data_IF_041902705940
#
_entry.id   IF_041902705940
#
_cell.length_a   1.000
_cell.length_b   1.000
_cell.length_c   1.000
_cell.angle_alpha   90.00
_cell.angle_beta   90.00
_cell.angle_gamma   90.00
#
_symmetry.space_group_name_H-M   'P 1'
#
loop_
_entity.id
_entity.type
_entity.pdbx_description
1 polymer ?
#
# COMPACT_ATOMS: atom_id res chain seq x y z
N UNK A 1 18.84 12.03 24.01
CA UNK A 1 17.17 11.30 24.81
C UNK A 1 16.31 12.41 24.84
N UNK A 2 16.95 13.77 24.77
CA UNK A 2 16.01 14.96 25.24
C UNK A 2 14.98 15.16 23.98
N UNK A 3 15.30 14.63 23.03
CA UNK A 3 15.34 15.07 21.18
C UNK A 3 13.49 14.06 21.69
N UNK A 4 14.03 12.83 22.00
CA UNK A 4 12.64 11.91 21.86
C UNK A 4 11.67 11.87 23.29
N UNK A 5 10.82 13.50 23.41
CA UNK A 5 10.29 13.85 24.61
C UNK A 5 8.71 13.90 24.03
N UNK A 6 8.40 13.56 22.60
CA UNK A 6 7.01 13.56 22.19
C UNK A 6 6.11 11.99 22.80
N UNK A 7 5.27 11.59 22.16
CA UNK A 7 4.17 10.74 22.56
C UNK A 7 5.17 9.48 21.96
N UNK A 8 4.51 8.35 22.84
CA UNK A 8 5.75 7.26 23.03
C UNK A 8 3.83 6.06 22.48
N UNK A 9 4.80 4.99 21.53
CA UNK A 9 3.73 4.75 20.84
C UNK A 9 4.28 3.13 21.50
N UNK A 10 3.41 1.98 21.22
CA UNK A 10 3.40 0.43 22.14
C UNK A 10 3.86 0.75 22.94
N UNK A 11 4.20 1.71 23.97
CA UNK A 11 5.05 1.38 25.40
C UNK A 11 6.46 1.78 25.08
N UNK A 12 7.18 1.75 23.90
CA UNK A 12 7.97 1.42 23.48
C UNK A 12 9.26 2.58 22.36
N UNK A 13 8.14 3.39 21.43
CA UNK A 13 9.04 3.83 20.43
C UNK A 13 8.65 5.64 20.89
N UNK A 14 9.68 5.94 21.09
CA UNK A 14 9.64 7.25 21.73
C UNK A 14 9.82 8.42 20.09
N UNK A 15 8.21 9.12 19.53
CA UNK A 15 8.65 10.31 18.90
C UNK A 15 9.20 11.32 19.43
N UNK A 16 9.57 12.15 18.42
CA UNK A 16 10.50 13.49 18.83
C UNK A 16 9.15 14.33 19.14
N UNK A 17 9.04 15.38 19.69
CA UNK A 17 8.03 17.11 19.94
C UNK A 17 7.60 16.85 18.16
N UNK A 18 6.77 17.26 18.56
CA UNK A 18 6.13 17.34 17.03
C UNK A 18 6.46 19.23 16.53
N UNK A 19 7.30 19.17 15.56
CA UNK A 19 7.61 20.51 15.26
C UNK A 19 6.35 21.22 15.16
N UNK A 20 7.01 23.13 15.36
CA UNK A 20 5.42 23.96 15.89
C UNK A 20 4.58 24.09 14.13
N UNK A 21 4.75 23.76 13.35
CA UNK A 21 4.23 23.90 12.17
C UNK A 21 3.51 22.09 11.82
N UNK A 22 2.38 22.17 11.99
CA UNK A 22 1.33 21.11 11.60
C UNK A 22 1.32 20.43 10.46
N UNK A 23 2.35 19.91 9.81
CA UNK A 23 2.48 19.11 8.67
C UNK A 23 2.30 17.53 9.16
N UNK A 24 1.18 17.10 9.13
CA UNK A 24 0.86 15.51 9.85
C UNK A 24 2.13 14.78 8.41
N UNK A 25 3.52 14.96 8.90
CA UNK A 25 4.65 13.86 8.40
C UNK A 25 4.19 12.49 8.50
N UNK A 26 3.74 11.39 7.28
CA UNK A 26 3.20 10.15 7.21
C UNK A 26 4.59 9.48 7.90
N UNK A 27 5.55 9.77 7.75
CA UNK A 27 7.16 9.10 8.42
C UNK A 27 7.60 10.28 9.36
N UNK A 28 7.96 9.38 10.13
CA UNK A 28 8.88 10.34 10.94
C UNK A 28 9.87 9.38 11.68
N UNK A 29 11.20 9.83 12.48
CA UNK A 29 12.03 9.38 13.19
C UNK A 29 11.81 9.18 14.55
N UNK A 30 11.90 7.96 15.17
CA UNK A 30 11.37 7.27 16.46
C UNK A 30 13.27 7.01 17.58
N UNK A 31 12.59 6.86 18.55
CA UNK A 31 13.40 6.03 19.21
C UNK A 31 13.11 5.24 20.07
N UNK A 32 13.58 3.91 20.13
CA UNK A 32 13.41 2.65 20.28
C UNK A 32 13.98 2.36 21.64
N UNK A 33 13.52 2.37 23.06
CA UNK A 33 13.84 2.24 24.01
C UNK A 33 14.02 0.81 24.62
N UNK A 34 13.71 -0.41 23.55
CA UNK A 34 14.36 -1.54 24.06
C UNK A 34 15.79 -2.03 23.26
N UNK A 35 15.51 -1.19 22.04
CA UNK A 35 17.19 -1.85 20.66
C UNK A 35 17.83 -0.69 21.41
N UNK A 36 17.61 0.70 22.14
CA UNK A 36 18.79 1.83 22.00
C UNK A 36 18.57 2.40 20.99
N UNK A 37 18.36 2.65 20.08
CA UNK A 37 18.51 2.75 18.34
C UNK A 37 17.25 3.36 17.80
N UNK A 38 17.76 4.37 16.98
CA UNK A 38 16.71 5.36 16.21
C UNK A 38 15.88 4.62 14.68
N UNK A 39 14.88 4.39 14.82
CA UNK A 39 14.11 4.12 13.70
C UNK A 39 13.27 4.33 12.91
N UNK A 40 12.80 4.49 11.96
CA UNK A 40 11.43 4.72 11.24
C UNK A 40 10.33 4.44 11.12
N UNK A 41 9.71 5.23 11.58
CA UNK A 41 8.19 5.17 12.10
C UNK A 41 6.83 5.55 10.98
N UNK A 42 6.29 4.75 10.08
CA UNK A 42 5.30 5.41 9.29
C UNK A 42 3.85 5.04 9.57
N UNK A 43 3.10 5.91 9.33
CA UNK A 43 1.48 6.15 9.83
C UNK A 43 0.97 6.25 8.73
N UNK A 44 0.05 4.73 8.73
CA UNK A 44 -1.30 4.68 7.60
C UNK A 44 -2.19 4.98 8.48
N UNK A 45 -2.99 5.92 8.04
CA UNK A 45 -4.61 6.47 8.83
C UNK A 45 -5.25 5.19 8.48
N UNK A 46 -5.98 4.84 9.58
CA UNK A 46 -7.01 3.90 9.78
C UNK A 46 -8.49 4.72 8.85
N UNK A 47 -9.51 4.09 7.77
CA UNK A 47 -10.18 4.68 7.60
C UNK A 47 -11.40 4.98 8.58
N UNK A 48 -12.13 6.18 8.38
CA UNK A 48 -13.19 6.63 9.30
C UNK A 48 -14.36 5.67 8.53
N UNK A 49 -15.31 5.39 9.88
CA UNK A 49 -16.50 4.78 9.83
C UNK A 49 -17.59 5.94 9.46
N UNK A 50 -18.26 6.33 8.89
CA UNK A 50 -19.06 7.05 8.76
C UNK A 50 -20.18 6.47 8.05
N UNK A 51 -20.95 6.30 9.78
CA UNK A 51 -22.48 6.01 9.81
C UNK A 51 -23.14 6.75 9.17
N UNK A 52 -23.57 6.27 7.77
CA UNK A 52 -24.64 6.98 6.86
C UNK A 52 -25.99 7.03 7.69
N UNK A 53 -26.34 8.36 7.94
CA UNK A 53 -27.77 8.73 8.40
C UNK A 53 -28.67 8.37 7.88
N UNK A 54 -29.53 6.98 7.84
CA UNK A 54 -31.04 7.39 7.05
C UNK A 54 -31.57 8.36 7.42
N UNK A 55 -31.48 9.49 6.46
CA UNK A 55 -32.78 10.73 6.96
C UNK A 55 -34.25 10.03 6.73
N UNK A 56 -35.11 9.47 7.96
CA UNK A 56 -36.35 9.14 7.64
C UNK A 56 -37.27 10.22 6.91
N UNK A 57 -37.95 9.45 6.37
CA UNK A 57 -38.57 10.05 5.31
C UNK A 57 -39.75 11.28 5.68
N UNK A 58 -39.59 11.48 6.95
CA UNK A 58 -40.48 12.68 7.03
C UNK A 58 -39.42 13.96 7.00
N UNK A 59 -38.38 13.93 6.51
CA UNK A 59 -37.23 15.17 5.79
C UNK A 59 -37.12 15.77 4.55
N UNK A 60 -38.00 14.48 3.74
CA UNK A 60 -37.57 14.39 2.30
C UNK A 60 -38.43 15.56 1.64
N UNK A 61 -38.73 15.98 0.38
CA UNK A 61 -39.36 17.06 -0.17
C UNK A 61 -40.21 16.58 -0.94
N UNK A 62 -41.28 16.93 -0.88
CA UNK A 62 -42.56 16.43 -1.74
C UNK A 62 -42.42 15.58 -2.60
N UNK A 63 -42.44 14.09 -3.41
CA UNK A 63 -41.61 14.06 -4.42
C UNK A 63 -41.27 12.42 -4.75
N UNK A 64 -40.67 12.61 -3.01
CA UNK A 64 -39.62 11.35 -3.14
C UNK A 64 -40.49 10.39 -2.40
N UNK A 65 -40.24 8.57 -3.41
CA UNK A 65 -40.70 7.59 -2.73
C UNK A 65 -39.81 6.77 -2.39
N UNK A 66 -39.64 6.55 -1.16
CA UNK A 66 -38.87 5.33 -0.87
C UNK A 66 -38.79 4.06 -1.02
N UNK A 67 -38.17 3.42 -2.20
CA UNK A 67 -38.87 1.84 -2.13
C UNK A 67 -37.73 1.06 -1.28
N UNK A 68 -39.09 -0.07 -1.15
CA UNK A 68 -38.49 -1.00 0.24
C UNK A 68 -38.54 -0.18 1.80
N UNK A 69 -39.62 -0.97 2.59
CA UNK A 69 -39.47 -0.59 4.03
C UNK A 69 -39.07 -1.46 4.62
N UNK A 70 -37.34 -1.13 5.51
CA UNK A 70 -37.16 -1.87 6.49
C UNK A 70 -37.45 -0.61 7.46
N UNK A 71 -38.21 -0.83 8.65
CA UNK A 71 -38.17 0.29 9.56
C UNK A 71 -36.74 0.78 9.90
N UNK A 72 -36.23 2.07 10.03
CA UNK A 72 -35.47 2.76 10.41
C UNK A 72 -35.92 2.89 11.91
N UNK A 73 -34.95 2.43 12.50
CA UNK A 73 -34.63 2.80 14.05
C UNK A 73 -33.55 4.37 14.28
N UNK A 74 -34.43 5.12 15.14
CA UNK A 74 -34.11 6.54 15.29
C UNK A 74 -32.92 6.78 15.38
N UNK A 75 -32.49 7.93 15.02
CA UNK A 75 -30.92 9.27 14.98
C UNK A 75 -30.27 9.14 16.01
N UNK A 76 -29.85 8.32 16.06
CA UNK A 76 -28.64 8.87 16.90
C UNK A 76 -27.04 9.70 16.00
N UNK A 77 -26.48 10.53 17.50
CA UNK A 77 -25.49 11.77 16.56
C UNK A 77 -24.55 11.12 16.10
N UNK A 78 -24.15 11.63 15.17
CA UNK A 78 -22.46 11.77 13.78
C UNK A 78 -21.74 11.73 14.84
N UNK A 79 -21.34 10.30 15.24
CA UNK A 79 -20.23 10.06 15.60
C UNK A 79 -19.17 9.24 14.12
N UNK A 80 -18.09 10.31 13.83
CA UNK A 80 -16.81 9.62 13.30
C UNK A 80 -16.01 8.55 13.90
N UNK A 81 -16.45 7.81 14.35
CA UNK A 81 -16.05 6.31 15.16
C UNK A 81 -14.84 5.96 14.06
N UNK A 82 -12.85 6.47 14.33
CA UNK A 82 -12.32 5.54 13.55
C UNK A 82 -12.25 4.01 13.78
N UNK A 83 -11.85 3.33 13.18
CA UNK A 83 -11.84 2.19 12.89
C UNK A 83 -11.50 1.61 14.22
N UNK A 84 -12.01 0.55 14.76
CA UNK A 84 -11.22 -0.21 16.00
C UNK A 84 -10.14 -0.78 15.65
N UNK A 85 -9.07 -1.34 16.46
CA UNK A 85 -8.06 -2.40 16.03
C UNK A 85 -8.85 -3.95 15.91
N UNK A 86 -9.37 -3.89 16.07
CA UNK A 86 -10.35 -5.08 15.92
C UNK A 86 -10.96 -5.22 15.10
N UNK A 87 -11.41 -3.96 14.32
CA UNK A 87 -11.81 -4.15 12.80
C UNK A 87 -11.47 -5.56 11.96
N UNK A 88 -12.13 -6.72 11.29
CA UNK A 88 -11.83 -7.58 10.65
C UNK A 88 -10.55 -7.08 9.43
N UNK A 89 -10.98 -5.35 9.03
CA UNK A 89 -10.37 -5.16 7.96
C UNK A 89 -9.07 -4.73 8.47
N UNK A 90 -8.89 -4.13 9.70
CA UNK A 90 -7.86 -3.89 10.41
C UNK A 90 -6.77 -4.76 10.86
N UNK A 91 -7.46 -5.62 10.68
CA UNK A 91 -6.91 -6.87 10.96
C UNK A 91 -5.94 -7.67 10.07
N UNK A 92 -6.47 -7.68 8.92
CA UNK A 92 -5.89 -8.27 7.96
C UNK A 92 -5.15 -7.24 7.33
N UNK A 93 -5.24 -5.78 7.54
CA UNK A 93 -4.18 -5.03 7.22
C UNK A 93 -2.91 -5.21 8.04
N UNK A 94 -2.91 -5.43 8.89
CA UNK A 94 -1.70 -5.82 10.34
C UNK A 94 -0.82 -6.99 9.14
N UNK A 95 -1.88 -8.37 9.54
CA UNK A 95 -1.67 -9.59 8.83
C UNK A 95 -0.63 -9.22 7.26
N UNK A 96 -1.28 -8.48 6.21
CA UNK A 96 -0.71 -8.18 5.68
C UNK A 96 0.76 -7.50 5.17
N UNK A 97 0.48 -6.24 6.62
CA UNK A 97 2.40 -5.97 6.78
C UNK A 97 3.00 -6.49 7.24
N UNK A 98 2.88 -7.62 7.96
CA UNK A 98 3.58 -8.32 8.68
C UNK A 98 4.18 -9.37 7.93
N UNK A 99 2.92 -9.98 7.11
CA UNK A 99 3.60 -11.18 6.18
C UNK A 99 4.60 -10.51 5.40
N UNK A 100 4.32 -8.98 4.60
CA UNK A 100 5.57 -8.51 4.20
C UNK A 100 6.45 -8.21 4.96
N UNK A 101 6.84 -7.74 5.90
CA UNK A 101 7.41 -7.75 6.96
C UNK A 101 9.03 -9.45 7.17
N UNK A 102 7.97 -9.84 6.92
CA UNK A 102 8.28 -11.46 6.93
C UNK A 102 9.64 -11.80 5.90
N UNK A 103 9.93 -11.09 4.69
CA UNK A 103 10.84 -11.43 3.58
C UNK A 103 12.00 -11.46 4.52
N UNK A 104 12.71 -12.03 4.11
CA UNK A 104 14.06 -12.28 4.37
C UNK A 104 15.14 -10.89 4.20
N UNK A 105 15.68 -10.69 5.15
CA UNK A 105 16.77 -9.26 4.89
C UNK A 105 17.68 -9.42 3.35
N UNK A 106 17.25 -7.84 2.84
CA UNK A 106 18.17 -8.00 1.72
C UNK A 106 18.17 -6.25 1.86
N UNK A 107 19.77 -6.01 1.03
CA UNK A 107 20.61 -4.98 0.96
C UNK A 107 19.97 -4.21 0.21
N UNK A 108 18.54 -4.21 -0.91
CA UNK A 108 18.07 -3.45 -1.44
C UNK A 108 16.13 -3.42 -0.80
N UNK A 109 15.94 -3.78 0.25
CA UNK A 109 14.73 -3.54 1.05
C UNK A 109 14.97 -3.38 2.13
N UNK A 110 14.45 -2.37 2.83
CA UNK A 110 14.26 -1.81 3.91
C UNK A 110 13.73 -3.09 4.78
N UNK A 111 13.77 -2.90 5.98
CA UNK A 111 14.15 -4.03 6.96
C UNK A 111 12.48 -3.48 8.15
N UNK A 112 11.90 -4.48 8.05
CA UNK A 112 10.28 -4.11 8.93
C UNK A 112 10.64 -4.31 10.44
N UNK A 113 10.82 -3.71 11.17
CA UNK A 113 10.58 -4.55 12.70
C UNK A 113 9.13 -4.79 13.61
N UNK A 114 8.40 -3.82 13.16
CA UNK A 114 7.15 -4.01 13.85
C UNK A 114 5.87 -3.45 13.08
N UNK A 115 4.54 -3.66 13.38
CA UNK A 115 3.63 -3.39 12.99
C UNK A 115 2.42 -3.64 14.25
N UNK A 116 1.81 -2.54 14.36
CA UNK A 116 1.20 -2.51 15.46
C UNK A 116 0.01 -1.23 15.20
N UNK A 117 -1.88 -1.00 15.63
CA UNK A 117 -2.59 -0.56 15.79
C UNK A 117 -2.62 0.08 16.91
N UNK A 118 -2.42 1.65 16.85
CA UNK A 118 -2.52 2.19 18.06
C UNK A 118 -3.39 3.82 17.74
N UNK A 119 -4.58 4.26 18.46
CA UNK A 119 -4.62 5.78 18.19
C UNK A 119 -5.25 6.14 16.98
N UNK A 120 -5.94 5.26 16.26
CA UNK A 120 -6.70 5.26 14.62
C UNK A 120 -5.89 5.49 13.40
N UNK A 121 -4.31 4.61 14.52
CA UNK A 121 -3.63 4.31 12.99
C UNK A 121 -2.75 2.90 13.08
N UNK A 122 -2.45 2.74 11.75
CA UNK A 122 -1.78 1.51 11.67
C UNK A 122 -0.02 2.01 11.66
N UNK A 123 0.91 1.42 12.79
CA UNK A 123 2.16 1.82 12.76
C UNK A 123 3.06 0.98 11.62
N UNK A 124 4.00 1.14 11.55
CA UNK A 124 4.83 0.27 10.79
C UNK A 124 6.26 1.28 11.24
N UNK A 125 7.39 0.49 11.96
CA UNK A 125 8.33 0.45 12.45
C UNK A 125 9.31 -0.34 11.27
N UNK A 126 10.18 0.32 10.94
CA UNK A 126 11.41 0.05 9.72
C UNK A 126 12.82 0.66 10.06
N UNK A 127 13.75 0.13 9.67
CA UNK A 127 15.69 0.89 9.82
C UNK A 127 15.25 1.92 10.02
N UNK A 128 15.85 2.92 10.15
CA UNK A 128 16.13 4.11 9.69
C UNK A 128 17.32 4.01 9.31
N UNK A 129 17.52 4.71 7.40
CA UNK A 129 18.46 4.09 6.37
C UNK A 129 19.05 5.42 6.37
N UNK A 130 20.69 6.12 6.38
CA UNK A 130 20.96 7.45 5.85
C UNK A 130 20.95 7.17 4.67
N UNK A 131 19.88 7.79 4.20
CA UNK A 131 19.37 7.80 3.00
C UNK A 131 18.38 9.37 2.27
N UNK A 132 18.69 9.09 1.06
CA UNK A 132 17.68 10.19 0.45
C UNK A 132 16.29 9.67 -0.28
N UNK A 133 15.43 10.46 -0.46
CA UNK A 133 14.72 9.51 -1.65
C UNK A 133 15.01 10.27 -2.69
N UNK A 134 14.42 9.72 -4.18
CA UNK A 134 15.14 9.78 -5.35
C UNK A 134 14.25 11.32 -5.59
N UNK A 135 12.73 11.47 -5.07
CA UNK A 135 12.17 12.73 -5.33
C UNK A 135 12.95 14.06 -4.65
N UNK A 136 13.80 14.11 -3.59
CA UNK A 136 14.72 15.09 -2.78
C UNK A 136 15.93 14.80 -4.09
N UNK A 137 16.29 13.93 -4.52
CA UNK A 137 17.56 14.25 -5.60
C UNK A 137 16.85 14.60 -6.73
N UNK A 138 16.08 14.16 -7.35
CA UNK A 138 15.43 14.70 -8.49
C UNK A 138 15.11 16.15 -8.31
N UNK A 139 14.54 16.94 -7.67
CA UNK A 139 14.28 18.02 -7.34
C UNK A 139 15.78 19.03 -7.11
N UNK A 140 16.96 18.40 -6.67
CA UNK A 140 18.18 19.69 -7.38
C UNK A 140 18.44 19.49 -8.70
N UNK A 141 18.64 18.04 -9.58
CA UNK A 141 18.92 18.31 -10.62
C UNK A 141 18.61 16.84 -11.12
N UNK A 142 18.37 17.13 -12.31
CA UNK A 142 18.56 15.61 -13.44
C UNK A 142 19.31 14.61 -13.10
N UNK A 143 19.17 13.15 -13.30
CA UNK A 143 19.88 12.32 -12.67
C UNK A 143 20.74 11.92 -14.48
N UNK A 144 22.49 11.76 -14.02
CA UNK A 144 23.35 11.52 -15.81
C UNK A 144 22.19 9.92 -16.31
N UNK A 145 22.16 10.10 -17.36
CA UNK A 145 21.97 8.45 -17.96
C UNK A 145 22.41 7.47 -17.49
N UNK A 146 23.76 7.84 -17.15
CA UNK A 146 24.47 6.32 -16.34
C UNK A 146 23.91 5.74 -15.11
N UNK A 147 23.67 7.18 -14.19
CA UNK A 147 23.15 7.24 -12.75
C UNK A 147 21.95 6.38 -12.84
N UNK A 148 20.90 6.73 -14.13
CA UNK A 148 19.73 6.56 -13.89
C UNK A 148 19.35 5.21 -14.05
N UNK A 149 20.52 4.30 -15.09
CA UNK A 149 20.29 2.86 -15.42
C UNK A 149 21.14 2.21 -13.83
N UNK A 150 21.46 2.66 -13.11
CA UNK A 150 22.26 2.17 -11.84
C UNK A 150 20.99 1.78 -11.25
N UNK A 151 19.95 3.27 -11.00
CA UNK A 151 18.87 3.17 -9.77
C UNK A 151 18.31 2.06 -10.35
N UNK A 152 17.78 1.67 -11.53
CA UNK A 152 17.02 0.95 -12.33
C UNK A 152 17.43 -0.26 -11.89
N UNK A 153 18.67 -0.85 -12.25
CA UNK A 153 19.32 -1.75 -11.83
C UNK A 153 19.12 -2.23 -10.94
N UNK A 154 19.27 -1.56 -9.53
CA UNK A 154 19.38 -1.80 -8.07
C UNK A 154 17.89 -2.17 -7.77
N UNK A 155 16.84 -1.25 -8.43
CA UNK A 155 15.29 -1.34 -8.19
C UNK A 155 14.88 -2.73 -8.47
N UNK A 156 15.30 -3.45 -9.54
CA UNK A 156 15.43 -4.59 -10.50
C UNK A 156 15.58 -5.83 -9.53
N UNK A 157 16.74 -5.50 -8.69
CA UNK A 157 17.31 -6.51 -8.27
C UNK A 157 17.02 -6.68 -7.05
N UNK A 158 16.16 -5.65 -6.19
CA UNK A 158 15.16 -5.64 -5.05
C UNK A 158 13.56 -6.33 -5.62
N UNK A 159 13.21 -5.78 -6.64
CA UNK A 159 12.04 -6.61 -7.65
C UNK A 159 11.92 -8.11 -7.44
N UNK A 160 13.28 -8.51 -8.16
CA UNK A 160 13.92 -9.79 -8.10
C UNK A 160 13.54 -10.54 -6.82
N UNK A 161 13.87 -10.15 -5.63
CA UNK A 161 13.76 -10.47 -4.51
C UNK A 161 12.12 -10.70 -3.99
N UNK A 162 11.52 -9.73 -4.09
CA UNK A 162 9.78 -9.45 -3.90
C UNK A 162 9.38 -10.48 -4.72
N UNK A 163 9.43 -10.87 -6.22
CA UNK A 163 8.78 -11.53 -7.40
C UNK A 163 9.46 -13.39 -6.78
N UNK A 164 10.55 -13.70 -6.21
CA UNK A 164 10.72 -15.03 -6.22
C UNK A 164 10.12 -15.72 -4.43
N UNK A 165 9.29 -14.49 -4.04
CA UNK A 165 8.48 -14.47 -2.40
C UNK A 165 7.43 -14.60 -3.23
N UNK A 166 7.01 -14.17 -4.33
CA UNK A 166 5.28 -14.01 -4.73
C UNK A 166 5.05 -12.80 -4.19
N UNK A 167 5.49 -11.98 -4.30
CA UNK A 167 5.00 -10.29 -4.08
C UNK A 167 5.39 -9.17 -4.90
N UNK A 168 4.45 -8.34 -5.20
CA UNK A 168 4.26 -7.54 -6.52
C UNK A 168 4.50 -6.08 -5.54
N UNK A 169 5.19 -5.76 -5.46
CA UNK A 169 5.72 -3.88 -5.06
C UNK A 169 3.98 -3.31 -4.90
N UNK A 170 3.93 -2.91 -6.28
CA UNK A 170 3.03 -2.26 -6.55
C UNK A 170 2.55 -0.61 -6.17
N UNK A 171 3.48 -0.02 -5.62
CA UNK A 171 4.03 1.42 -5.13
C UNK A 171 5.27 1.79 -5.30
N UNK A 172 5.89 1.35 -6.35
CA UNK A 172 7.16 2.39 -6.89
C UNK A 172 7.29 3.51 -7.53
N UNK A 173 7.90 4.57 -6.87
CA UNK A 173 7.95 6.01 -6.68
C UNK A 173 9.03 6.47 -6.21
N UNK A 174 9.39 7.86 -6.91
CA UNK A 174 10.36 8.21 -6.63
C UNK A 174 10.37 8.40 -4.99
N UNK A 175 9.60 8.61 -3.77
CA UNK A 175 9.54 8.42 -2.87
C UNK A 175 9.90 7.40 -2.41
N UNK A 176 9.47 6.15 -2.39
CA UNK A 176 10.00 4.92 -2.26
C UNK A 176 11.36 3.98 -2.94
N UNK A 177 12.13 4.80 -3.47
CA UNK A 177 13.37 4.70 -4.00
C UNK A 177 13.73 5.45 -3.15
N UNK A 178 15.13 4.61 -2.45
CA UNK A 178 15.84 5.74 -1.40
C UNK A 178 17.66 5.25 -2.43
N UNK A 179 18.33 5.99 -2.26
CA UNK A 179 19.15 6.25 -2.27
C UNK A 179 20.22 6.84 -1.34
N UNK A 180 20.83 5.53 -0.57
CA UNK A 180 21.57 5.74 0.42
C UNK A 180 23.22 6.27 -0.03
N UNK A 181 23.79 6.70 1.32
CA UNK A 181 25.39 7.84 1.07
C UNK A 181 26.29 6.72 0.42
N UNK A 182 26.39 5.73 0.88
CA UNK A 182 27.33 4.72 -0.10
C UNK A 182 27.05 4.48 -1.52
N UNK A 183 25.98 5.07 -1.94
CA UNK A 183 25.16 5.01 -3.19
C UNK A 183 24.71 3.84 -3.65
N UNK A 184 24.11 2.51 -2.76
CA UNK A 184 23.08 1.90 -3.11
C UNK A 184 22.02 2.27 -3.22
N UNK A 185 20.92 1.85 -3.79
CA UNK A 185 19.51 2.16 -4.40
C UNK A 185 18.66 1.41 -3.58
N UNK A 186 17.89 1.39 -2.42
CA UNK A 186 16.79 0.99 -1.13
C UNK A 186 15.21 0.90 -2.18
N UNK A 187 14.65 -0.13 -2.21
CA UNK A 187 13.26 0.31 -2.57
C UNK A 187 12.36 -0.45 -0.85
N UNK A 188 11.77 0.59 -0.43
CA UNK A 188 10.65 0.76 0.20
C UNK A 188 9.33 0.82 0.45
N UNK A 189 8.92 1.00 1.19
CA UNK A 189 7.41 0.76 1.40
C UNK A 189 6.53 -0.48 1.31
N UNK A 190 6.88 -1.71 0.92
CA UNK A 190 6.47 -3.06 0.89
C UNK A 190 4.72 -3.20 2.06
N UNK A 191 5.62 -3.12 3.07
CA UNK A 191 4.45 -3.08 4.41
C UNK A 191 3.80 -2.44 4.37
N UNK A 192 3.96 -0.98 4.28
CA UNK A 192 2.89 -0.15 4.03
C UNK A 192 1.72 -0.19 3.06
N UNK A 193 2.45 -0.28 1.78
CA UNK A 193 1.76 -0.51 0.57
C UNK A 193 0.48 -1.84 0.69
N UNK A 194 1.16 -3.10 1.28
CA UNK A 194 0.16 -3.94 1.40
C UNK A 194 -0.50 -3.57 2.42
N UNK A 195 -0.71 -2.80 3.71
CA UNK A 195 -1.41 -2.47 4.57
C UNK A 195 -2.70 -1.46 3.47
N UNK A 196 -2.31 -0.74 3.40
CA UNK A 196 -3.53 -0.06 2.74
C UNK A 196 -3.73 -0.66 1.67
N UNK A 197 -3.60 -1.75 0.49
CA UNK A 197 -4.04 -2.31 -0.53
C UNK A 197 -5.20 -3.46 0.38
N UNK A 198 -4.84 -3.71 2.07
CA UNK A 198 -5.57 -4.92 2.72
C UNK A 198 -7.40 -3.21 3.23
N UNK A 199 -6.91 -2.64 3.52
CA UNK A 199 -7.49 -1.39 4.00
C UNK A 199 -8.52 -1.11 2.82
N UNK A 200 -8.29 -1.25 1.37
CA UNK A 200 -9.17 -0.83 0.68
C UNK A 200 -9.57 -2.27 0.44
N UNK A 201 -9.56 -3.17 0.62
CA UNK A 201 -10.04 -4.56 0.21
C UNK A 201 -9.50 -5.68 -0.15
N UNK A 202 -8.81 -5.18 -0.96
CA UNK A 202 -7.53 -6.51 -1.62
C UNK A 202 -7.12 -7.59 -0.39
N UNK A 203 -6.60 -8.73 -1.31
CA UNK A 203 -4.96 -9.08 -0.67
C UNK A 203 -4.13 -9.44 -1.34
N UNK A 204 -2.95 -8.72 -0.53
CA UNK A 204 -1.79 -8.52 -1.54
C UNK A 204 -0.76 -9.61 -0.80
N UNK A 205 -2.03 -10.53 0.17
CA UNK A 205 -0.45 -11.47 0.38
C UNK A 205 -0.49 -12.96 -0.56
N UNK A 206 0.92 -13.29 -0.80
CA UNK A 206 0.94 -14.27 -2.02
C UNK A 206 0.38 -15.40 -1.26
N UNK A 207 -0.21 -16.61 -2.06
CA UNK A 207 -0.28 -17.74 -2.16
C UNK A 207 -1.50 -18.09 -0.82
N UNK A 208 -2.52 -17.00 -0.95
CA UNK A 208 -3.54 -17.16 -0.06
C UNK A 208 -4.65 -17.86 -1.25
N UNK A 209 -4.66 -17.49 -2.50
CA UNK A 209 -5.59 -17.68 -3.63
C UNK A 209 -4.30 -18.38 -4.44
N UNK A 210 -4.70 -19.58 -4.95
CA UNK A 210 -3.45 -20.43 -5.74
C UNK A 210 -3.27 -19.91 -7.00
N UNK A 211 -1.80 -20.21 -7.84
CA UNK A 211 -1.04 -19.24 -8.91
C UNK A 211 -2.39 -19.04 -9.70
N UNK A 212 -2.48 -17.93 -9.96
CA UNK A 212 -3.30 -17.16 -11.38
C UNK A 212 -4.70 -17.16 -10.92
N UNK A 213 -5.23 -15.97 -9.98
CA UNK A 213 -6.68 -14.98 -10.99
C UNK A 213 -6.35 -13.70 -10.94
N UNK A 214 -5.38 -13.50 -11.96
CA UNK A 214 -5.27 -12.01 -12.74
C UNK A 214 -7.19 -11.48 -12.78
N UNK A 215 -7.56 -10.98 -11.59
CA UNK A 215 -8.55 -10.57 -12.47
C UNK A 215 -8.10 -8.81 -12.78
N UNK A 216 -8.68 -9.59 -14.10
CA UNK A 216 -8.74 -7.87 -15.24
C UNK A 216 -10.43 -7.42 -14.89
N UNK A 217 -10.38 -6.72 -14.80
CA UNK A 217 -11.33 -5.75 -14.74
C UNK A 217 -12.61 -6.01 -16.29
N UNK A 218 -13.11 -6.47 -16.20
CA UNK A 218 -14.40 -6.88 -17.20
C UNK A 218 -14.60 -5.53 -18.07
N UNK A 219 -14.17 -5.50 -19.23
CA UNK A 219 -14.01 -4.84 -20.60
C UNK A 219 -15.21 -5.56 -21.17
N UNK A 220 -16.47 -4.99 -21.51
CA UNK A 220 -17.71 -5.53 -22.04
C UNK A 220 -17.22 -5.57 -23.72
N UNK A 221 -16.76 -6.73 -24.23
CA UNK A 221 -16.59 -6.23 -25.45
C UNK A 221 -17.99 -7.10 -26.51
N UNK A 222 -18.55 -6.00 -27.37
CA UNK A 222 -19.50 -6.56 -28.12
C UNK A 222 -19.50 -6.93 -28.94
N UNK A 223 -19.95 -8.80 -28.89
CA UNK A 223 -19.62 -9.52 -30.22
C UNK A 223 -20.33 -8.70 -31.36
N UNK A 224 -19.37 -8.75 -32.45
CA UNK A 224 -20.01 -8.19 -33.89
C UNK A 224 -19.91 -9.57 -34.79
N UNK A 225 -20.44 -10.47 -35.10
CA UNK A 225 -21.11 -12.10 -36.19
C UNK A 225 -20.31 -11.15 -37.32
N UNK A 226 -19.50 -12.55 -37.75
CA UNK A 226 -19.90 -12.43 -39.33
C UNK A 226 -19.51 -13.77 -39.55
N UNK A 227 -20.45 -14.37 -40.38
CA UNK A 227 -21.02 -15.34 -41.03
C UNK A 227 -19.91 -15.86 -41.86
N UNK A 228 -19.61 -16.78 -42.19
CA UNK A 228 -18.68 -17.02 -43.28
C UNK A 228 -19.33 -18.58 -43.96
N UNK A 229 -19.43 -18.40 -45.16
CA UNK A 229 -20.28 -19.13 -46.45
C UNK A 229 -18.78 -19.89 -46.99
N UNK A 230 -18.98 -21.03 -47.19
CA UNK A 230 -17.61 -22.24 -47.39
C UNK A 230 -17.23 -21.93 -48.82
N UNK A 231 -15.94 -23.17 -48.92
CA UNK A 231 -15.81 -23.68 -50.19
C UNK A 231 -14.06 -24.28 -50.37
N UNK A 232 -14.71 -25.49 -50.37
CA UNK A 232 -13.38 -26.27 -50.98
C UNK A 232 -13.12 -26.57 -52.06
N UNK A 233 -12.55 -27.27 -52.98
CA UNK A 233 -11.32 -27.65 -52.51
C UNK A 233 -10.52 -27.46 -54.47
N UNK A 234 -9.03 -27.86 -54.25
CA UNK A 234 -8.56 -27.99 -55.88
C UNK A 234 -7.19 -28.51 -55.66
N UNK A 235 -7.02 -29.28 -56.21
CA UNK A 235 -5.83 -30.19 -56.35
C UNK A 235 -4.90 -30.08 -57.47
N UNK A 236 -3.53 -30.38 -57.22
CA UNK A 236 -2.03 -30.46 -58.32
C UNK A 236 -0.97 -29.54 -57.76
N UNK A 237 0.00 -29.97 -57.54
CA UNK A 237 0.51 -30.98 -58.31
C UNK A 237 1.92 -30.23 -59.49
N UNK A 238 3.28 -30.86 -59.12
CA UNK A 238 4.34 -30.61 -60.12
C UNK A 238 5.03 -29.42 -59.14
N UNK A 239 7.09 -29.88 -58.70
CA UNK A 239 7.60 -30.42 -59.68
C UNK A 239 9.04 -29.82 -60.08
N UNK A 240 9.66 -30.31 -59.38
CA UNK A 240 11.35 -29.43 -60.20
C UNK A 240 12.07 -28.08 -59.92
N UNK A 241 12.92 -28.52 -59.13
CA UNK A 241 13.79 -27.07 -59.40
C UNK A 241 14.76 -27.21 -58.36
#
# INVERSE_FOLDING_TARGET
VEEYAGRVLADRYRLPLPPSDEFEQRETRAFDTYSGQEVLVRQVPLPEVVEAEVLDADGLPDGFVARDGRRARSAAARSTATRRPSDPTVLRAIEAAQAAASIPDHPRLDQVFDVFAQGGSLWIVSELVPARSLESLLAEKPLTPYRAAEVAADVLMALRVLHAHGWVHRNITERTVLVCDDGRVMLTGLASGAAEEALCGYDPVPGRDGPGVTGAPGGAAAAVGASTTGGAPGSGGGGYG
#
